data_IF_527340687729
#
_entry.id   IF_527340687729
#
_cell.length_a   1.000
_cell.length_b   1.000
_cell.length_c   1.000
_cell.angle_alpha   90.00
_cell.angle_beta   90.00
_cell.angle_gamma   90.00
#
_symmetry.space_group_name_H-M   'P 1'
#
loop_
_entity.id
_entity.type
_entity.pdbx_description
1 polymer ?
#
# COMPACT_ATOMS: atom_id res chain seq x y z
N UNK A 1 -55.27 -23.28 -39.17
CA UNK A 1 -54.61 -22.35 -38.99
C UNK A 1 -54.93 -21.80 -37.84
N UNK A 2 -56.05 -21.71 -37.03
CA UNK A 2 -56.40 -21.25 -35.79
C UNK A 2 -55.59 -21.92 -34.70
N UNK A 3 -55.11 -23.07 -34.37
CA UNK A 3 -55.07 -23.69 -33.28
C UNK A 3 -53.19 -23.71 -33.55
N UNK A 4 -52.37 -23.51 -34.56
CA UNK A 4 -51.46 -22.63 -34.73
C UNK A 4 -50.86 -21.71 -34.05
N UNK A 5 -52.06 -20.88 -34.46
CA UNK A 5 -51.63 -19.51 -34.05
C UNK A 5 -51.75 -19.28 -32.48
N UNK A 6 -52.94 -20.18 -31.39
CA UNK A 6 -52.78 -19.96 -30.32
C UNK A 6 -51.92 -20.86 -29.54
N UNK A 7 -50.98 -21.87 -30.40
CA UNK A 7 -49.95 -22.93 -29.82
C UNK A 7 -48.92 -21.85 -29.73
N UNK A 8 -48.74 -21.20 -30.74
CA UNK A 8 -47.75 -20.30 -30.46
C UNK A 8 -47.40 -18.99 -29.93
N UNK A 9 -48.75 -18.50 -29.51
CA UNK A 9 -49.08 -17.73 -28.65
C UNK A 9 -48.76 -17.52 -27.03
N UNK A 10 -49.35 -19.18 -26.74
CA UNK A 10 -49.42 -19.79 -25.62
C UNK A 10 -47.21 -20.06 -25.15
N UNK A 11 -46.88 -20.59 -25.78
CA UNK A 11 -45.18 -20.70 -26.29
C UNK A 11 -44.46 -19.35 -25.86
N UNK A 12 -45.25 -18.19 -26.82
CA UNK A 12 -44.48 -16.81 -26.69
C UNK A 12 -44.53 -16.63 -25.34
N UNK A 13 -45.72 -17.22 -24.73
CA UNK A 13 -46.43 -16.38 -23.30
C UNK A 13 -45.30 -16.80 -22.09
N UNK A 14 -45.38 -18.07 -22.24
CA UNK A 14 -44.31 -18.97 -21.65
C UNK A 14 -42.81 -18.28 -21.75
N UNK A 15 -42.52 -18.38 -22.89
CA UNK A 15 -41.30 -17.83 -22.99
C UNK A 15 -40.44 -16.26 -22.59
N UNK A 16 -41.98 -15.29 -22.60
CA UNK A 16 -41.89 -14.28 -22.36
C UNK A 16 -41.63 -14.45 -20.29
N UNK A 17 -42.49 -15.47 -19.80
CA UNK A 17 -42.36 -15.27 -18.39
C UNK A 17 -41.36 -16.19 -17.90
N UNK A 18 -40.34 -17.26 -18.98
CA UNK A 18 -39.37 -17.79 -18.29
C UNK A 18 -38.10 -16.52 -18.16
N UNK A 19 -38.18 -15.50 -19.48
CA UNK A 19 -37.19 -14.12 -19.56
C UNK A 19 -37.46 -13.16 -18.81
N UNK A 20 -38.52 -13.01 -18.27
CA UNK A 20 -38.79 -11.97 -17.28
C UNK A 20 -37.97 -12.98 -15.25
N UNK A 21 -38.94 -14.29 -15.33
CA UNK A 21 -37.69 -15.19 -14.43
C UNK A 21 -36.32 -15.17 -14.23
N UNK A 22 -35.68 -15.25 -15.36
CA UNK A 22 -34.70 -15.44 -15.85
C UNK A 22 -33.74 -13.90 -15.23
N UNK A 23 -34.36 -12.89 -15.55
CA UNK A 23 -34.03 -11.50 -15.93
C UNK A 23 -33.85 -11.00 -14.14
N UNK A 24 -34.64 -11.40 -13.16
CA UNK A 24 -35.29 -11.02 -11.76
C UNK A 24 -34.12 -12.09 -10.92
N UNK A 25 -33.92 -13.12 -11.17
CA UNK A 25 -33.27 -14.18 -10.61
C UNK A 25 -31.35 -13.06 -11.11
N UNK A 26 -31.49 -12.92 -11.77
CA UNK A 26 -30.05 -12.43 -12.51
C UNK A 26 -29.87 -10.69 -11.77
N UNK A 27 -31.26 -10.27 -11.36
CA UNK A 27 -30.64 -8.78 -10.38
C UNK A 27 -30.25 -9.26 -8.97
N UNK A 28 -31.50 -10.33 -8.87
CA UNK A 28 -31.07 -10.96 -7.17
C UNK A 28 -29.52 -11.10 -7.45
N UNK A 29 -29.19 -11.86 -7.95
CA UNK A 29 -27.63 -12.68 -7.81
C UNK A 29 -26.77 -11.51 -7.94
N UNK A 30 -26.80 -10.34 -8.87
CA UNK A 30 -25.92 -9.35 -8.88
C UNK A 30 -26.25 -8.15 -7.76
N UNK A 31 -27.05 -8.19 -7.11
CA UNK A 31 -27.01 -7.85 -5.70
C UNK A 31 -26.44 -8.19 -4.85
N UNK A 32 -26.81 -9.41 -4.52
CA UNK A 32 -26.12 -10.68 -3.68
C UNK A 32 -24.50 -11.00 -3.84
N UNK A 33 -24.06 -10.85 -4.89
CA UNK A 33 -22.28 -10.73 -5.46
C UNK A 33 -21.67 -9.80 -5.24
N UNK A 34 -22.70 -8.47 -5.27
CA UNK A 34 -22.15 -6.93 -4.83
C UNK A 34 -22.22 -7.03 -3.73
N UNK A 35 -22.75 -7.73 -2.88
CA UNK A 35 -22.60 -7.62 -1.13
C UNK A 35 -21.48 -8.87 -1.02
N UNK A 36 -21.65 -9.88 -1.70
CA UNK A 36 -20.35 -10.73 -1.42
C UNK A 36 -18.85 -10.05 -1.11
N UNK A 37 -18.79 -8.95 -2.55
CA UNK A 37 -17.70 -8.49 -2.91
C UNK A 37 -16.92 -7.85 -1.86
N UNK A 38 -17.58 -7.17 -0.84
CA UNK A 38 -17.04 -6.11 0.45
C UNK A 38 -16.38 -7.31 1.23
N UNK A 39 -16.87 -8.25 1.69
CA UNK A 39 -16.29 -9.60 2.09
C UNK A 39 -14.71 -10.06 1.65
N UNK A 40 -14.31 -9.70 0.25
CA UNK A 40 -13.36 -10.52 -0.02
C UNK A 40 -12.75 -9.44 -0.88
N UNK A 41 -10.84 -8.70 -0.42
CA UNK A 41 -10.11 -8.77 -1.52
C UNK A 41 -10.94 -8.46 -2.74
N UNK A 42 -10.93 -7.16 -3.82
CA UNK A 42 -11.31 -7.22 -5.18
C UNK A 42 -10.67 -8.25 -6.15
N UNK A 43 -9.55 -8.06 -5.97
CA UNK A 43 -8.62 -9.60 -7.04
C UNK A 43 -8.95 -10.80 -6.89
N UNK A 44 -9.38 -10.94 -5.35
CA UNK A 44 -10.26 -12.36 -5.44
C UNK A 44 -11.12 -13.02 -5.70
N UNK A 45 -12.34 -11.86 -5.22
CA UNK A 45 -13.49 -11.62 -6.46
C UNK A 45 -13.90 -11.71 -7.71
N UNK A 46 -12.65 -10.88 -8.33
CA UNK A 46 -13.01 -11.11 -9.56
C UNK A 46 -12.07 -12.74 -9.59
N UNK A 47 -11.12 -13.13 -9.46
CA UNK A 47 -10.89 -14.52 -10.02
C UNK A 47 -11.65 -15.59 -9.84
N UNK A 48 -12.64 -15.06 -8.58
CA UNK A 48 -13.90 -16.18 -8.06
C UNK A 48 -14.89 -16.23 -9.09
N UNK A 49 -15.29 -15.08 -9.42
CA UNK A 49 -16.80 -14.89 -10.25
C UNK A 49 -15.94 -14.77 -11.85
N UNK A 50 -14.80 -14.38 -12.21
CA UNK A 50 -14.30 -14.76 -13.55
C UNK A 50 -14.19 -16.62 -13.93
N UNK A 51 -14.52 -17.54 -12.89
CA UNK A 51 -14.16 -18.73 -13.02
C UNK A 51 -12.58 -19.32 -13.20
N UNK A 52 -11.78 -18.39 -12.81
CA UNK A 52 -10.00 -18.36 -12.74
C UNK A 52 -9.56 -19.23 -12.10
N UNK A 53 -10.42 -19.18 -10.78
CA UNK A 53 -10.01 -20.18 -9.11
C UNK A 53 -11.60 -20.36 -9.18
N UNK A 54 -10.88 -21.91 -8.71
CA UNK A 54 -12.07 -22.64 -7.83
C UNK A 54 -11.98 -22.44 -6.06
N UNK A 55 -12.89 -22.35 -5.66
CA UNK A 55 -13.56 -22.14 -4.32
C UNK A 55 -13.34 -23.41 -3.02
N UNK A 56 -11.79 -24.01 -3.68
CA UNK A 56 -11.32 -25.52 -3.11
C UNK A 56 -10.37 -24.98 -2.13
N UNK A 57 -10.22 -26.15 -1.51
CA UNK A 57 -8.89 -26.02 -0.44
C UNK A 57 -7.34 -26.29 -1.37
N UNK A 58 -6.93 -25.30 -1.98
CA UNK A 58 -5.71 -25.42 -3.18
C UNK A 58 -4.60 -24.17 -2.17
N UNK A 59 -3.69 -24.27 -2.60
CA UNK A 59 -2.53 -23.17 -2.44
C UNK A 59 -1.32 -23.70 -3.00
N UNK A 60 -0.80 -22.68 -3.10
CA UNK A 60 0.81 -22.91 -4.12
C UNK A 60 1.98 -22.18 -3.53
N UNK A 61 3.45 -22.45 -3.85
CA UNK A 61 4.11 -22.04 -3.18
C UNK A 61 4.93 -20.96 -3.89
N UNK A 62 4.90 -19.93 -3.80
CA UNK A 62 5.06 -18.09 -4.08
C UNK A 62 6.08 -17.10 -3.45
N UNK A 63 7.05 -16.81 -4.45
CA UNK A 63 7.83 -15.38 -3.55
C UNK A 63 7.02 -14.41 -4.18
N UNK A 64 6.96 -13.82 -2.61
CA UNK A 64 5.81 -12.56 -2.53
C UNK A 64 6.51 -12.07 -1.31
N UNK A 65 6.09 -10.58 -1.83
CA UNK A 65 6.32 -9.73 -0.96
C UNK A 65 5.19 -9.28 0.37
N UNK A 66 5.48 -9.48 1.39
CA UNK A 66 4.62 -9.22 2.42
C UNK A 66 4.51 -8.06 3.48
N UNK A 67 3.41 -7.03 3.32
CA UNK A 67 3.27 -5.57 3.89
C UNK A 67 2.49 -5.96 5.41
N UNK A 68 2.69 -5.57 6.18
CA UNK A 68 2.37 -4.85 7.75
C UNK A 68 2.29 -3.57 8.14
N UNK A 69 1.39 -3.17 8.23
CA UNK A 69 1.01 -1.90 9.10
C UNK A 69 0.15 -1.84 10.56
N UNK A 70 0.47 -1.08 11.64
CA UNK A 70 -0.27 -1.12 12.74
C UNK A 70 -0.13 0.46 13.19
N UNK A 71 -1.23 1.01 13.91
CA UNK A 71 -1.17 2.16 14.53
C UNK A 71 -0.71 1.95 15.68
N UNK A 72 0.27 3.39 15.71
CA UNK A 72 1.35 3.30 17.08
C UNK A 72 0.45 3.94 18.01
N UNK A 73 0.06 2.71 19.80
CA UNK A 73 -0.55 3.43 20.50
C UNK A 73 -2.17 2.96 20.49
N UNK A 74 -2.72 2.13 19.22
CA UNK A 74 -4.02 2.08 19.08
C UNK A 74 -4.95 1.72 20.20
N UNK A 75 -4.12 0.77 21.46
CA UNK A 75 -4.94 0.19 22.76
C UNK A 75 -5.22 1.11 23.14
N UNK A 76 -4.37 2.09 23.52
CA UNK A 76 -4.28 3.36 24.48
C UNK A 76 -5.65 3.99 24.08
N UNK A 77 -5.65 4.49 22.55
CA UNK A 77 -6.87 5.22 21.75
C UNK A 77 -8.20 4.51 22.38
N UNK A 78 -7.85 3.38 21.95
CA UNK A 78 -9.59 2.20 21.81
C UNK A 78 -9.58 2.41 23.77
N UNK A 79 -9.02 2.91 24.90
CA UNK A 79 -9.58 3.07 25.99
C UNK A 79 -9.88 4.29 26.35
N UNK A 80 -9.81 5.38 25.52
CA UNK A 80 -10.16 6.56 25.27
C UNK A 80 -11.41 7.13 24.47
N UNK A 81 -11.67 6.41 23.79
CA UNK A 81 -12.44 6.93 22.48
C UNK A 81 -14.09 5.89 23.52
N UNK A 82 -14.98 6.79 22.36
CA UNK A 82 -16.60 6.06 22.11
C UNK A 82 -16.58 4.87 21.44
N UNK A 83 -17.61 4.16 21.68
CA UNK A 83 -17.25 3.02 20.73
C UNK A 83 -17.84 3.59 18.94
N UNK A 84 -18.50 4.21 19.10
CA UNK A 84 -19.44 5.06 17.88
C UNK A 84 -17.94 6.20 17.05
N UNK A 85 -17.12 6.59 17.76
CA UNK A 85 -15.71 7.43 17.08
C UNK A 85 -14.96 6.89 16.90
N UNK A 86 -14.83 5.54 17.80
CA UNK A 86 -13.88 4.70 17.49
C UNK A 86 -14.33 3.61 16.17
N UNK A 87 -15.13 3.24 16.07
CA UNK A 87 -15.54 2.49 14.33
C UNK A 87 -15.84 3.43 13.67
N UNK A 88 -15.73 5.19 14.14
CA UNK A 88 -16.28 5.88 12.51
C UNK A 88 -14.28 6.30 12.35
N UNK A 89 -13.31 6.19 12.82
CA UNK A 89 -12.19 6.85 13.16
C UNK A 89 -11.73 5.74 12.32
N UNK A 90 -11.68 4.20 12.76
CA UNK A 90 -10.75 2.86 11.98
C UNK A 90 -11.46 2.76 10.81
N UNK A 91 -12.92 2.90 10.63
CA UNK A 91 -13.37 2.49 9.12
C UNK A 91 -12.92 3.71 8.86
N UNK A 92 -12.46 5.08 8.42
CA UNK A 92 -11.74 6.50 7.89
C UNK A 92 -10.32 5.80 7.41
N UNK A 93 -9.62 5.57 8.65
CA UNK A 93 -8.09 4.99 8.43
C UNK A 93 -8.46 3.82 7.39
N UNK A 94 -8.80 2.61 7.82
CA UNK A 94 -9.07 1.48 6.45
C UNK A 94 -9.18 1.71 4.68
N UNK A 95 -10.23 3.12 5.09
CA UNK A 95 -10.93 3.10 3.74
C UNK A 95 -9.42 3.98 3.21
N UNK A 96 -8.85 4.56 3.79
CA UNK A 96 -7.85 5.58 3.12
C UNK A 96 -6.84 4.84 2.56
N UNK A 97 -6.11 4.00 3.64
CA UNK A 97 -5.47 2.98 3.87
C UNK A 97 -5.64 1.88 2.45
N UNK A 98 -6.56 1.44 2.43
CA UNK A 98 -7.62 0.21 1.13
C UNK A 98 -7.18 0.90 -0.45
N UNK A 99 -7.55 2.17 -0.37
CA UNK A 99 -7.55 2.98 -1.64
C UNK A 99 -6.37 3.15 -1.40
N UNK A 100 -5.19 3.34 -1.19
CA UNK A 100 -3.98 3.03 -1.93
C UNK A 100 -3.57 2.02 -1.88
N UNK A 101 -4.04 1.01 -0.92
CA UNK A 101 -3.30 -0.51 -1.58
C UNK A 101 -3.49 -0.65 -2.97
N UNK A 102 -4.75 -0.76 -2.97
CA UNK A 102 -5.64 -1.29 -4.75
C UNK A 102 -4.83 -0.39 -5.70
N UNK A 103 -4.85 0.92 -5.30
CA UNK A 103 -4.45 1.64 -6.59
C UNK A 103 -2.28 0.88 -6.93
N UNK A 104 -2.44 0.45 -6.34
CA UNK A 104 -0.72 0.09 -6.02
C UNK A 104 -0.74 -1.34 -6.73
N UNK A 105 -1.85 -2.14 -6.56
CA UNK A 105 -2.08 -3.20 -6.97
C UNK A 105 -1.80 -4.60 -5.89
N UNK A 106 -2.33 -3.79 -4.62
CA UNK A 106 -1.58 -4.95 -3.52
C UNK A 106 -2.82 -5.83 -3.22
N UNK A 107 -2.77 -7.39 -2.88
CA UNK A 107 -3.88 -7.82 -2.52
C UNK A 107 -4.01 -7.66 -0.73
N UNK A 108 -5.41 -7.49 -0.55
CA UNK A 108 -5.44 -6.96 0.81
C UNK A 108 -6.11 -8.34 1.47
N UNK A 109 -5.30 -9.29 2.30
CA UNK A 109 -5.42 -10.12 3.03
C UNK A 109 -6.73 -9.79 3.55
N UNK A 110 -6.27 -9.00 4.77
CA UNK A 110 -7.35 -9.13 5.93
C UNK A 110 -6.95 -7.47 7.06
N UNK A 111 -7.79 -7.28 7.93
CA UNK A 111 -7.58 -6.10 9.10
C UNK A 111 -7.09 -7.12 10.03
N UNK A 112 -6.55 -6.63 11.18
CA UNK A 112 -6.16 -7.43 12.18
C UNK A 112 -6.27 -6.25 13.40
N UNK A 113 -7.34 -6.10 13.61
CA UNK A 113 -7.71 -4.53 14.53
C UNK A 113 -7.69 -3.95 13.33
N UNK A 114 -6.88 -3.01 14.19
CA UNK A 114 -5.73 -1.89 13.04
C UNK A 114 -4.52 -1.82 12.47
N UNK A 115 -4.19 -2.89 12.75
CA UNK A 115 -3.25 -3.60 11.75
C UNK A 115 -3.26 -4.32 10.52
N UNK A 116 -2.63 -3.89 9.14
CA UNK A 116 -3.34 -4.36 7.60
C UNK A 116 -2.20 -5.45 7.52
N UNK A 117 -3.03 -6.14 6.27
CA UNK A 117 -1.69 -7.46 6.38
C UNK A 117 -2.15 -7.41 4.65
N UNK A 118 -1.05 -7.35 3.64
CA UNK A 118 -1.37 -7.26 2.59
C UNK A 118 0.01 -7.77 1.50
N UNK A 119 -0.49 -8.51 0.31
CA UNK A 119 0.96 -8.68 -0.33
C UNK A 119 0.76 -8.86 -1.51
N UNK A 120 1.78 -8.47 -2.24
CA UNK A 120 1.90 -8.28 -3.81
C UNK A 120 2.61 -9.84 -4.07
N UNK A 121 2.33 -9.79 -5.57
CA UNK A 121 2.91 -11.08 -6.27
C UNK A 121 1.53 -12.14 -6.90
N UNK A 122 0.53 -12.08 -6.18
CA UNK A 122 -0.73 -13.20 -6.01
C UNK A 122 -1.98 -12.41 -5.84
N UNK A 123 -3.14 -12.46 -6.49
CA UNK A 123 -3.16 -13.48 -8.06
C UNK A 123 -2.29 -13.08 -9.08
N UNK A 124 -1.80 -11.98 -9.31
CA UNK A 124 -0.96 -11.38 -10.65
C UNK A 124 0.30 -10.89 -9.94
N UNK A 125 1.29 -10.56 -10.65
CA UNK A 125 2.77 -10.69 -10.68
C UNK A 125 3.20 -9.84 -11.76
N UNK A 126 3.83 -8.81 -11.54
CA UNK A 126 4.83 -7.70 -12.73
C UNK A 126 6.55 -8.52 -12.37
N UNK A 127 6.60 -9.53 -11.35
CA UNK A 127 7.70 -9.93 -11.17
C UNK A 127 8.69 -8.92 -9.81
N UNK A 128 9.93 -10.21 -9.23
CA UNK A 128 9.34 -10.28 -7.71
C UNK A 128 9.78 -8.21 -7.36
N UNK A 129 10.76 -7.71 -8.31
CA UNK A 129 11.50 -6.60 -8.34
C UNK A 129 10.34 -5.36 -8.14
N UNK A 130 9.75 -5.55 -9.38
CA UNK A 130 8.38 -4.75 -9.60
C UNK A 130 7.05 -4.75 -8.40
N UNK A 131 7.08 -6.16 -7.87
CA UNK A 131 6.11 -6.18 -7.06
C UNK A 131 6.44 -5.46 -5.93
N UNK A 132 7.78 -6.21 -5.30
CA UNK A 132 8.18 -5.09 -4.22
C UNK A 132 8.73 -3.53 -3.97
N UNK A 133 8.50 -2.57 -5.17
CA UNK A 133 8.71 -1.40 -5.56
C UNK A 133 7.65 -1.17 -5.38
N UNK A 134 6.46 -1.78 -6.19
CA UNK A 134 5.05 -1.51 -6.31
C UNK A 134 4.53 -1.13 -4.04
N UNK A 135 5.07 -2.47 -3.45
CA UNK A 135 4.81 -2.40 -1.84
C UNK A 135 5.85 -1.13 -1.63
N UNK A 136 6.65 -0.90 -1.62
CA UNK A 136 7.65 0.09 -1.30
C UNK A 136 6.88 1.58 -1.43
N UNK A 137 6.55 1.66 -3.12
CA UNK A 137 5.44 2.96 -3.35
C UNK A 137 4.30 3.47 -2.67
N UNK A 138 3.35 1.88 -2.22
CA UNK A 138 2.42 2.12 -1.85
C UNK A 138 2.61 2.67 0.06
N UNK A 139 3.34 1.78 0.32
CA UNK A 139 3.91 1.89 2.04
C UNK A 139 4.33 3.74 2.59
N UNK A 140 5.33 4.13 1.36
CA UNK A 140 5.30 5.29 0.98
C UNK A 140 4.29 6.74 1.11
N UNK A 141 3.69 6.03 0.13
CA UNK A 141 2.25 7.06 0.05
C UNK A 141 1.23 6.78 1.05
N UNK A 142 1.10 5.42 1.85
CA UNK A 142 0.19 5.47 3.05
C UNK A 142 1.41 6.66 4.26
N UNK A 143 2.52 6.36 4.54
CA UNK A 143 2.87 7.46 5.37
C UNK A 143 2.81 8.84 5.13
N UNK A 144 2.84 9.19 3.71
CA UNK A 144 2.84 10.80 3.35
C UNK A 144 0.96 11.20 3.52
N UNK A 145 0.14 10.06 3.42
CA UNK A 145 -1.43 10.33 3.71
C UNK A 145 -1.31 10.32 5.44
N UNK A 146 -0.86 9.51 5.79
CA UNK A 146 -0.76 10.13 7.26
C UNK A 146 -0.18 11.55 8.18
N UNK A 147 0.80 11.72 7.04
CA UNK A 147 1.33 13.15 7.37
C UNK A 147 -0.08 14.41 6.90
N UNK A 148 -0.25 14.29 5.85
CA UNK A 148 -1.52 14.96 4.98
C UNK A 148 -2.86 15.29 6.34
N UNK A 149 -3.14 14.05 6.79
CA UNK A 149 -3.93 14.06 8.25
C UNK A 149 -3.61 14.23 9.18
N UNK A 150 -2.42 14.47 9.03
CA UNK A 150 -2.01 15.44 11.32
C UNK A 150 -3.44 15.89 11.69
N UNK A 151 -3.74 17.20 11.08
CA UNK A 151 -4.89 17.90 11.75
C UNK A 151 -6.46 17.57 11.70
N UNK A 152 -6.37 16.74 10.66
CA UNK A 152 -8.11 15.80 10.69
C UNK A 152 -8.06 15.31 12.07
N UNK A 153 -6.87 14.78 12.08
CA UNK A 153 -7.37 13.71 13.36
C UNK A 153 -8.03 14.22 14.73
N UNK A 154 -7.15 15.32 15.27
CA UNK A 154 -7.64 16.13 15.95
C UNK A 154 -9.02 16.84 16.07
N UNK A 155 -9.14 17.56 14.65
CA UNK A 155 -10.52 18.06 14.30
C UNK A 155 -11.75 17.30 14.56
N UNK A 156 -11.92 15.97 13.86
CA UNK A 156 -12.84 15.05 13.52
C UNK A 156 -13.10 14.06 14.26
N UNK A 157 -11.86 13.72 15.44
CA UNK A 157 -11.77 12.77 16.54
C UNK A 157 -11.19 13.34 17.54
N UNK A 158 -11.93 12.93 18.89
CA UNK A 158 -11.41 13.11 20.20
C UNK A 158 -9.54 12.94 20.85
N UNK A 159 -9.07 13.26 19.39
CA UNK A 159 -7.69 12.57 19.74
C UNK A 159 -6.56 13.54 20.29
N UNK A 160 -6.07 13.66 21.04
CA UNK A 160 -4.79 14.78 21.63
C UNK A 160 -3.51 14.34 20.47
N UNK A 161 -3.09 13.77 19.93
CA UNK A 161 -2.59 13.42 19.06
C UNK A 161 -2.82 12.86 17.58
N UNK A 162 -2.17 13.28 16.59
CA UNK A 162 -1.74 12.54 15.30
C UNK A 162 -1.54 11.45 15.24
N UNK A 163 -2.38 10.57 14.67
CA UNK A 163 -2.36 8.97 14.49
C UNK A 163 -0.59 9.15 14.02
N UNK A 164 -0.16 7.97 14.19
CA UNK A 164 1.03 7.74 13.25
C UNK A 164 1.34 5.61 12.86
N UNK A 165 1.97 5.73 11.98
CA UNK A 165 2.00 4.10 11.77
C UNK A 165 2.63 3.76 11.15
N UNK A 166 3.70 2.37 11.60
CA UNK A 166 4.57 1.48 11.64
C UNK A 166 4.26 0.96 10.59
N UNK A 167 5.22 0.55 9.61
CA UNK A 167 5.50 -0.63 7.99
C UNK A 167 6.44 -1.75 8.75
N UNK A 168 5.86 -2.57 7.98
CA UNK A 168 7.33 -3.96 7.92
C UNK A 168 7.14 -4.53 6.88
N UNK A 169 8.13 -4.81 6.02
CA UNK A 169 7.93 -5.36 4.42
C UNK A 169 9.04 -6.34 4.63
N UNK A 170 8.39 -7.69 4.03
CA UNK A 170 9.39 -8.71 3.69
C UNK A 170 9.24 -9.60 2.24
N UNK A 171 10.13 -9.79 1.71
CA UNK A 171 9.86 -10.74 0.23
C UNK A 171 10.40 -12.13 0.72
N UNK A 172 9.80 -13.28 0.41
CA UNK A 172 10.36 -14.40 0.43
C UNK A 172 9.19 -15.82 -0.33
N UNK A 173 9.39 -16.82 0.35
CA UNK A 173 8.97 -17.96 -0.26
C UNK A 173 7.74 -17.86 0.58
N UNK A 174 6.24 -17.66 0.40
CA UNK A 174 5.05 -18.06 0.90
C UNK A 174 4.43 -19.19 0.46
N UNK A 175 3.52 -19.89 1.66
CA UNK A 175 2.25 -20.29 0.85
C UNK A 175 0.97 -19.46 0.78
N UNK A 176 0.30 -19.44 -0.27
CA UNK A 176 -1.29 -18.51 -1.01
C UNK A 176 -2.14 -19.61 -1.09
N UNK A 177 -3.07 -18.81 -1.11
CA UNK A 177 -3.96 -20.21 -1.52
C UNK A 177 -5.05 -19.95 -0.82
N UNK A 178 -6.28 -20.76 -1.05
CA UNK A 178 -7.35 -21.30 -0.06
C UNK A 178 -6.80 -22.23 1.24
N UNK A 179 -7.24 -21.68 2.71
CA UNK A 179 -6.93 -22.23 3.75
C UNK A 179 -8.05 -22.25 4.62
N UNK A 180 -8.36 -23.42 5.47
CA UNK A 180 -9.61 -23.62 6.02
C UNK A 180 -10.13 -24.77 6.46
N UNK A 181 -11.50 -24.83 6.81
CA UNK A 181 -12.56 -26.01 6.67
C UNK A 181 -13.50 -26.16 5.65
N UNK A 182 -14.09 -27.01 5.77
CA UNK A 182 -15.46 -27.68 4.21
C UNK A 182 -16.27 -26.08 4.12
N UNK A 183 -16.49 -25.63 5.22
CA UNK A 183 -16.96 -24.82 6.10
C UNK A 183 -17.15 -23.37 5.79
N UNK A 184 -15.70 -23.26 5.57
CA UNK A 184 -15.29 -21.48 5.94
C UNK A 184 -13.60 -21.65 4.87
N UNK A 185 -13.22 -21.02 4.11
CA UNK A 185 -12.44 -20.89 3.75
C UNK A 185 -11.78 -19.64 3.78
N UNK A 186 -10.56 -19.00 3.88
CA UNK A 186 -9.73 -17.63 3.84
C UNK A 186 -8.43 -17.99 2.58
N UNK A 187 -8.65 -17.02 1.46
CA UNK A 187 -7.50 -16.89 0.72
C UNK A 187 -6.92 -15.89 1.56
N UNK A 188 -5.74 -16.52 1.59
CA UNK A 188 -4.57 -16.00 2.66
C UNK A 188 -3.07 -16.30 2.31
N UNK A 189 -1.77 -15.77 3.05
CA UNK A 189 -0.80 -16.08 2.54
C UNK A 189 0.17 -16.51 4.34
N UNK A 190 0.80 -17.60 4.12
CA UNK A 190 1.28 -18.25 5.48
C UNK A 190 2.84 -18.23 4.99
N UNK A 191 3.06 -18.45 6.22
CA UNK A 191 4.93 -19.29 6.35
C UNK A 191 5.84 -17.91 7.19
N UNK A 192 7.37 -18.23 7.13
CA UNK A 192 7.80 -17.67 7.70
C UNK A 192 8.08 -16.15 7.31
N UNK A 193 8.20 -15.93 6.01
CA UNK A 193 8.11 -14.08 5.69
C UNK A 193 6.66 -13.41 5.78
N UNK A 194 5.62 -13.94 6.37
CA UNK A 194 4.57 -13.54 7.11
C UNK A 194 4.91 -13.08 7.87
N UNK A 195 5.37 -13.72 9.21
CA UNK A 195 6.03 -13.42 10.73
C UNK A 195 6.79 -12.53 10.57
N UNK A 196 7.97 -12.68 10.11
CA UNK A 196 8.99 -11.82 10.05
C UNK A 196 8.38 -10.28 9.27
N UNK A 197 7.71 -9.84 8.20
CA UNK A 197 7.10 -8.50 7.60
C UNK A 197 6.71 -8.12 9.00
N UNK A 198 6.12 -8.93 10.18
CA UNK A 198 5.13 -8.47 10.95
C UNK A 198 5.84 -7.97 12.30
N UNK A 199 7.31 -8.67 12.58
CA UNK A 199 8.19 -8.48 13.62
C UNK A 199 8.57 -7.21 12.76
N UNK A 200 9.41 -6.93 11.77
CA UNK A 200 9.49 -6.26 11.28
C UNK A 200 8.72 -4.70 11.64
N UNK A 201 7.70 -4.59 10.99
CA UNK A 201 6.47 -3.51 11.63
C UNK A 201 6.54 -3.51 13.12
N UNK A 202 6.69 -4.42 13.86
CA UNK A 202 6.62 -3.99 15.40
C UNK A 202 8.02 -3.75 16.07
N UNK A 203 9.09 -3.60 15.06
CA UNK A 203 10.09 -2.99 15.70
C UNK A 203 10.32 -1.90 14.67
N UNK A 204 9.77 -1.14 13.57
CA UNK A 204 9.50 0.09 13.40
C UNK A 204 9.11 1.28 14.27
N UNK A 205 9.97 2.15 14.59
CA UNK A 205 9.75 3.40 14.97
C UNK A 205 8.38 4.30 14.20
N UNK A 206 7.68 4.78 15.13
CA UNK A 206 6.85 5.25 14.82
C UNK A 206 6.96 6.52 12.91
N UNK A 207 6.12 6.16 12.04
CA UNK A 207 6.28 6.96 10.89
C UNK A 207 7.25 6.24 10.21
N UNK A 208 7.74 5.69 10.31
CA UNK A 208 9.22 4.63 9.75
C UNK A 208 8.61 3.50 8.65
N UNK A 209 9.75 2.86 7.57
CA UNK A 209 9.17 1.95 6.97
C UNK A 209 10.61 1.52 6.74
N UNK A 210 10.42 -0.09 7.23
CA UNK A 210 11.12 -1.21 7.89
C UNK A 210 10.89 -2.40 6.31
N UNK A 211 12.05 -2.63 5.99
CA UNK A 211 12.48 -3.91 5.14
C UNK A 211 13.38 -4.50 5.47
N UNK A 212 12.93 -6.32 5.18
CA UNK A 212 14.39 -6.89 5.19
C UNK A 212 15.21 -6.83 4.31
N UNK A 213 16.62 -7.94 3.98
CA UNK A 213 17.32 -7.70 3.78
C UNK A 213 16.83 -7.93 1.86
N UNK A 214 16.14 -9.23 1.93
CA UNK A 214 15.54 -9.52 0.42
C UNK A 214 14.56 -8.82 -0.28
N UNK A 215 14.14 -7.84 0.64
CA UNK A 215 13.33 -6.93 0.25
C UNK A 215 14.41 -5.79 -0.46
N UNK A 216 15.53 -5.59 0.73
CA UNK A 216 16.25 -4.35 0.35
C UNK A 216 17.27 -5.05 -0.88
N UNK A 217 17.11 -5.77 -1.37
CA UNK A 217 18.49 -6.59 -2.39
C UNK A 217 17.44 -5.94 -3.83
N UNK A 218 15.96 -6.27 -3.43
CA UNK A 218 14.91 -6.32 -4.95
C UNK A 218 15.04 -4.83 -5.44
N UNK A 219 15.26 -3.94 -4.66
CA UNK A 219 14.43 -2.15 -4.76
C UNK A 219 15.17 -1.39 -4.30
N UNK A 220 16.96 -1.63 -4.02
CA UNK A 220 17.69 -0.69 -3.79
C UNK A 220 18.55 0.27 -4.71
N UNK A 221 18.40 -0.28 -5.93
CA UNK A 221 18.70 0.60 -7.14
C UNK A 221 17.36 1.72 -7.19
N UNK A 222 16.00 1.45 -6.94
CA UNK A 222 15.27 2.63 -6.98
C UNK A 222 14.96 3.65 -5.44
N UNK A 223 15.20 2.89 -4.33
CA UNK A 223 15.13 3.60 -3.44
C UNK A 223 16.55 4.12 -2.73
N UNK A 224 16.69 4.64 -1.84
CA UNK A 224 17.56 5.17 -0.67
C UNK A 224 17.43 4.47 0.67
N UNK A 225 18.14 3.05 0.97
CA UNK A 225 17.94 2.76 2.48
C UNK A 225 18.82 2.89 3.24
N UNK A 226 18.95 2.65 4.58
CA UNK A 226 19.99 2.37 5.27
C UNK A 226 19.87 1.11 6.34
N UNK A 227 21.23 0.82 6.34
CA UNK A 227 20.92 -0.39 7.70
C UNK A 227 20.56 -0.01 8.67
N UNK A 228 19.89 -0.48 9.29
CA UNK A 228 19.05 -0.45 11.03
C UNK A 228 19.97 -1.16 11.74
N UNK A 229 20.12 -2.49 11.98
CA UNK A 229 20.40 -3.41 12.78
C UNK A 229 19.93 -4.50 12.02
N UNK A 230 20.27 -5.89 13.36
CA UNK A 230 19.88 -7.03 12.75
C UNK A 230 18.50 -7.82 13.36
N UNK A 231 17.96 -8.46 13.23
CA UNK A 231 16.87 -9.50 13.92
C UNK A 231 17.60 -10.92 14.24
N UNK A 232 16.63 -11.53 15.03
CA UNK A 232 16.94 -12.61 15.13
C UNK A 232 15.72 -13.42 14.81
N UNK A 233 15.72 -14.65 14.25
CA UNK A 233 14.50 -15.45 14.19
C UNK A 233 14.32 -16.58 14.72
N UNK A 234 13.44 -16.87 15.74
CA UNK A 234 13.04 -18.16 15.73
C UNK A 234 12.99 -19.14 14.31
N UNK A 235 14.24 -20.23 14.36
CA UNK A 235 14.39 -21.18 13.29
C UNK A 235 15.48 -20.82 12.29
N UNK A 236 15.67 -19.72 12.07
CA UNK A 236 17.10 -19.03 11.63
C UNK A 236 18.34 -19.06 12.40
N UNK A 237 19.62 -19.45 11.40
CA UNK A 237 20.59 -19.67 12.15
C UNK A 237 21.45 -18.56 12.70
N UNK A 238 21.43 -17.38 11.28
CA UNK A 238 22.29 -15.95 11.29
C UNK A 238 21.35 -15.15 11.64
N UNK A 239 21.32 -14.07 12.05
CA UNK A 239 20.70 -13.02 12.02
C UNK A 239 20.25 -12.04 10.33
N UNK A 240 19.26 -11.64 10.60
CA UNK A 240 18.60 -10.92 9.26
C UNK A 240 18.86 -9.53 9.37
N UNK A 241 19.29 -9.05 8.41
CA UNK A 241 19.45 -7.75 8.43
C UNK A 241 18.45 -6.80 7.42
N UNK A 242 18.41 -5.40 8.56
CA UNK A 242 16.79 -4.80 8.01
C UNK A 242 17.14 -3.21 7.84
N UNK A 243 17.00 -2.76 6.81
CA UNK A 243 16.78 -1.37 6.82
C UNK A 243 15.48 -0.59 6.37
N UNK A 244 15.60 0.75 6.69
CA UNK A 244 14.90 1.98 6.79
C UNK A 244 14.73 2.39 5.67
N UNK A 245 13.59 2.73 4.88
CA UNK A 245 12.84 3.48 3.98
C UNK A 245 13.41 4.73 4.41
N UNK A 246 14.35 5.51 3.17
CA UNK A 246 14.42 7.03 3.49
C UNK A 246 13.78 8.05 2.45
N UNK A 247 14.05 7.30 1.04
CA UNK A 247 13.24 8.41 -0.08
C UNK A 247 13.15 7.26 -1.22
N UNK A 248 11.94 7.83 -2.24
CA UNK A 248 12.43 6.93 -3.82
C UNK A 248 13.44 7.98 -4.43
N UNK A 249 14.18 7.13 -5.04
CA UNK A 249 15.32 7.48 -5.65
C UNK A 249 14.51 7.92 -7.03
N UNK A 250 13.81 9.38 -7.18
CA UNK A 250 13.26 9.79 -8.28
C UNK A 250 14.51 10.53 -9.13
N UNK A 251 14.25 10.93 -10.65
CA UNK A 251 15.06 11.74 -11.09
C UNK A 251 14.93 13.33 -10.44
N UNK A 252 13.78 13.41 -10.08
CA UNK A 252 13.72 14.50 -9.49
C UNK A 252 13.52 14.78 -7.73
N UNK A 253 14.20 13.65 -6.85
CA UNK A 253 14.67 13.84 -5.70
C UNK A 253 16.02 13.86 -6.21
N UNK A 254 16.77 13.54 -7.31
CA UNK A 254 18.19 13.81 -7.61
C UNK A 254 18.65 15.23 -8.02
N UNK A 255 17.55 16.28 -8.21
CA UNK A 255 17.45 17.43 -8.70
C UNK A 255 17.53 18.08 -6.89
N UNK A 256 18.27 18.96 -6.87
CA UNK A 256 18.26 20.47 -5.81
C UNK A 256 17.60 21.43 -6.91
N UNK A 257 15.99 21.88 -6.48
CA UNK A 257 15.99 23.38 -7.23
C UNK A 257 15.66 24.07 -5.76
N UNK A 258 16.52 25.22 -6.41
CA UNK A 258 16.13 26.79 -5.95
C UNK A 258 15.77 27.86 -7.01
N UNK A 259 14.28 28.13 -6.63
CA UNK A 259 13.44 28.70 -7.31
C UNK A 259 12.99 30.09 -6.26
N UNK A 260 13.35 30.95 -6.62
CA UNK A 260 13.19 32.07 -6.28
C UNK A 260 12.55 33.06 -7.44
N UNK A 261 11.83 34.61 -6.88
CA UNK A 261 11.34 35.24 -7.88
C UNK A 261 12.62 36.04 -8.59
N UNK A 262 14.54 35.84 -8.05
CA UNK A 262 14.92 36.76 -8.85
C UNK A 262 16.30 35.58 -8.89
N UNK A 263 16.27 34.05 -8.87
CA UNK A 263 17.06 33.26 -8.74
C UNK A 263 16.70 31.58 -8.62
N UNK A 264 17.17 30.97 -9.93
CA UNK A 264 16.82 29.72 -10.38
C UNK A 264 18.23 28.81 -10.49
N UNK A 265 18.38 27.59 -9.35
CA UNK A 265 19.30 26.78 -9.52
C UNK A 265 19.19 25.74 -9.93
N UNK A 266 19.12 24.92 -10.43
CA UNK A 266 18.70 23.33 -10.60
C UNK A 266 20.07 22.74 -11.03
N UNK A 267 20.24 21.42 -9.46
CA UNK A 267 21.51 20.45 -9.83
C UNK A 267 21.19 19.23 -9.71
N UNK A 268 21.66 18.32 -10.54
CA UNK A 268 21.62 17.14 -10.68
C UNK A 268 22.71 16.48 -9.84
N UNK A 269 21.96 15.81 -8.98
CA UNK A 269 23.08 15.48 -7.76
C UNK A 269 24.24 14.10 -8.10
N UNK A 270 23.42 13.06 -9.24
CA UNK A 270 24.39 12.17 -9.65
C UNK A 270 24.89 12.69 -10.88
N UNK A 271 24.77 13.60 -11.02
CA UNK A 271 25.85 13.93 -12.62
C UNK A 271 26.98 15.23 -12.06
N UNK A 272 26.75 15.95 -10.60
CA UNK A 272 27.24 16.96 -10.09
C UNK A 272 28.86 16.58 -10.05
N UNK A 273 29.97 17.05 -10.59
CA UNK A 273 31.42 17.04 -10.53
C UNK A 273 32.14 17.87 -10.37
N UNK A 274 33.12 17.54 -9.89
CA UNK A 274 34.30 19.06 -8.93
C UNK A 274 34.04 19.93 -10.21
N UNK A 275 33.45 19.92 -11.71
CA UNK A 275 33.88 21.03 -12.16
C UNK A 275 32.57 22.13 -12.19
N UNK A 276 31.84 21.07 -12.11
CA UNK A 276 30.19 21.65 -11.26
C UNK A 276 30.39 22.60 -10.07
N UNK A 277 30.93 21.97 -8.92
CA UNK A 277 31.83 22.66 -7.72
C UNK A 277 32.47 24.01 -7.82
N UNK A 278 33.08 23.99 -8.67
CA UNK A 278 34.48 25.05 -8.87
C UNK A 278 33.34 26.25 -9.17
N UNK A 279 32.52 26.13 -9.87
CA UNK A 279 31.44 27.25 -10.76
C UNK A 279 30.60 27.28 -10.24
N UNK A 280 30.24 26.20 -9.25
CA UNK A 280 29.43 26.89 -7.71
C UNK A 280 29.78 28.01 -7.25
N UNK A 281 31.14 27.56 -6.51
CA UNK A 281 32.02 28.17 -5.73
C UNK A 281 32.19 29.49 -6.55
N UNK A 282 32.54 30.17 -7.71
CA UNK A 282 32.59 30.95 -8.50
C UNK A 282 31.17 31.93 -8.84
N UNK A 283 30.27 31.45 -8.62
CA UNK A 283 28.73 31.83 -8.60
C UNK A 283 29.00 32.43 -7.58
N UNK A 284 28.86 32.20 -6.35
CA UNK A 284 28.55 32.20 -5.11
C UNK A 284 29.81 33.49 -4.31
N UNK A 285 31.36 33.21 -5.12
CA UNK A 285 31.94 34.78 -5.00
C UNK A 285 31.21 35.76 -5.66
N UNK A 286 30.89 35.42 -6.86
CA UNK A 286 30.07 36.98 -7.76
C UNK A 286 29.20 37.63 -6.94
N UNK A 287 28.36 36.61 -6.31
CA UNK A 287 26.86 36.85 -5.53
C UNK A 287 27.42 37.50 -4.26
N UNK A 288 28.52 37.17 -3.59
CA UNK A 288 28.87 37.83 -2.55
C UNK A 288 29.56 39.51 -2.79
N UNK A 289 29.94 39.69 -4.10
CA UNK A 289 30.58 40.31 -3.95
C UNK A 289 29.37 41.74 -4.79
N UNK A 290 28.56 41.23 -5.44
CA UNK A 290 27.29 42.14 -5.97
C UNK A 290 26.53 42.53 -4.65
N UNK A 291 26.61 41.60 -3.66
CA UNK A 291 25.37 42.31 -2.17
C UNK A 291 26.15 42.95 -1.62
N UNK A 292 28.06 42.63 -1.47
CA UNK A 292 28.87 43.71 -0.48
C UNK A 292 29.02 45.06 -1.13
N UNK A 293 28.75 45.27 -2.46
CA UNK A 293 28.65 46.62 -3.23
C UNK A 293 27.66 47.41 -3.08
N UNK A 294 25.77 46.78 -2.91
CA UNK A 294 24.71 46.84 -2.57
C UNK A 294 24.80 47.15 -1.47
N UNK A 295 25.20 46.92 -0.31
CA UNK A 295 25.35 47.45 1.04
C UNK A 295 26.68 48.64 1.33
N UNK A 296 27.24 48.73 0.60
CA UNK A 296 27.94 49.67 0.65
C UNK A 296 27.90 51.40 -0.06
N UNK A 297 26.33 51.15 -1.18
CA UNK A 297 25.35 52.15 -2.03
C UNK A 297 24.33 52.39 -1.04
N UNK A 298 24.05 51.46 -0.26
CA UNK A 298 23.19 51.96 0.44
C UNK A 298 23.26 53.00 1.86
N UNK A 299 24.80 52.97 2.65
CA UNK A 299 25.47 53.67 3.79
C UNK A 299 26.09 54.43 3.16
N UNK A 300 25.61 54.96 1.89
CA UNK A 300 26.29 56.34 2.01
C UNK A 300 24.99 57.38 1.20
#
# INVERSE_FOLDING_TARGET
RRSLSTQLEKQKKIADEAKQEAQEKTAELEVLSSKLSRYLSPQIYEQIFSGNQDANVTSQRKKLTVFFSDIVGFTDITEHLESEELTSLINFYLTEMSTIALKYGGTIDKYIGDAILIFFGDPESKGYAEDAASCLKMAIEMQQKMQELTNFWGKNFSLKSALSIRIGINTGFCTVGNFGSENRLDYTVIGSPVNLASRLESSAQPNKIIVSEETYLLVRDLFALEEVGEIKLKGISRPVKYYEVISEQTEEAERLIIDTSHLKIELNQKSFGKEDLLNLENVYLKMKHIMNEAQNATDK
#
